data_IF_966544482296
#
_entry.id   IF_966544482296
#
_cell.length_a   1.000
_cell.length_b   1.000
_cell.length_c   1.000
_cell.angle_alpha   90.00
_cell.angle_beta   90.00
_cell.angle_gamma   90.00
#
_symmetry.space_group_name_H-M   'P 1'
#
loop_
_entity.id
_entity.type
_entity.pdbx_description
1 polymer ?
#
# COMPACT_ATOMS: atom_id res chain seq x y z
N UNK A 1 -4.24 -10.84 15.11
CA UNK A 1 -4.52 -12.75 14.07
C UNK A 1 -5.48 -11.97 13.17
N UNK A 2 -5.25 -11.71 11.74
CA UNK A 2 -5.98 -11.74 10.75
C UNK A 2 -5.02 -9.70 10.21
N UNK A 3 -6.00 -9.66 8.98
CA UNK A 3 -5.09 -8.38 8.25
C UNK A 3 -5.11 -7.18 9.17
N UNK A 4 -3.95 -6.53 8.81
CA UNK A 4 -3.70 -5.06 9.47
C UNK A 4 -3.83 -4.17 8.30
N UNK A 5 -5.23 -3.20 8.05
CA UNK A 5 -4.94 -1.96 6.92
C UNK A 5 -3.86 -1.06 7.38
N UNK A 6 -2.85 -0.45 6.00
CA UNK A 6 -2.55 0.40 6.22
C UNK A 6 -2.76 1.88 7.30
N UNK A 7 -2.12 2.34 7.40
CA UNK A 7 -2.42 3.68 8.29
C UNK A 7 -2.45 3.24 9.59
N UNK A 8 -3.34 1.74 10.41
CA UNK A 8 -3.54 1.61 11.46
C UNK A 8 -2.35 1.45 12.36
N UNK A 9 -2.42 1.95 13.70
CA UNK A 9 -1.68 1.06 14.44
C UNK A 9 -0.93 0.18 14.45
N UNK A 10 -2.05 -0.70 14.58
CA UNK A 10 -1.81 -2.64 14.28
C UNK A 10 -0.78 -2.69 13.26
N UNK A 11 -0.71 -2.23 11.84
CA UNK A 11 -0.23 -2.57 11.19
C UNK A 11 1.29 -1.79 11.09
N UNK A 12 1.54 -0.82 11.58
CA UNK A 12 2.94 0.47 12.33
C UNK A 12 3.83 -1.17 13.26
N UNK A 13 2.72 -1.76 14.18
CA UNK A 13 3.26 -3.09 15.20
C UNK A 13 4.34 -4.02 14.42
N UNK A 14 3.08 -4.75 13.51
CA UNK A 14 3.21 -5.57 12.80
C UNK A 14 4.76 -5.09 11.92
N UNK A 15 4.54 -4.35 11.19
CA UNK A 15 6.02 -3.44 10.35
C UNK A 15 7.13 -3.08 11.43
N UNK A 16 7.09 -3.12 12.76
CA UNK A 16 8.62 -3.31 13.68
C UNK A 16 8.73 -1.61 13.89
N UNK A 17 7.78 -0.96 14.26
CA UNK A 17 8.06 0.18 14.63
C UNK A 17 8.06 -0.03 16.15
N UNK A 18 9.11 1.09 16.29
CA UNK A 18 9.28 1.12 18.17
C UNK A 18 8.63 2.01 18.91
N UNK A 19 7.90 3.19 18.30
CA UNK A 19 7.24 3.85 18.86
C UNK A 19 5.81 3.79 18.11
N UNK A 20 4.71 3.80 18.45
CA UNK A 20 3.50 4.53 18.22
C UNK A 20 2.43 5.06 19.12
N UNK A 21 1.82 5.78 18.23
CA UNK A 21 1.07 7.10 18.81
C UNK A 21 -0.84 6.55 19.47
N UNK A 22 -1.14 6.84 20.69
CA UNK A 22 -2.20 5.96 21.10
C UNK A 22 -2.68 7.17 22.18
N UNK A 23 -3.94 8.33 21.96
CA UNK A 23 -4.25 9.14 22.66
C UNK A 23 -3.51 10.51 23.32
N UNK A 24 -3.09 10.84 21.53
CA UNK A 24 -1.61 11.96 21.93
C UNK A 24 -0.32 11.37 22.47
N UNK A 25 -0.33 10.54 23.09
CA UNK A 25 1.11 9.85 23.38
C UNK A 25 1.98 8.85 22.80
N UNK A 26 3.05 9.07 22.66
CA UNK A 26 4.39 7.90 22.32
C UNK A 26 4.32 7.14 22.49
N UNK A 27 4.06 5.78 22.85
CA UNK A 27 4.07 4.59 23.06
C UNK A 27 5.14 3.57 22.77
N UNK A 28 6.62 3.40 23.85
CA UNK A 28 7.31 2.04 23.12
C UNK A 28 6.43 1.17 23.23
N UNK A 29 6.97 0.23 21.60
CA UNK A 29 6.32 -0.86 21.47
C UNK A 29 7.85 -2.15 21.59
N UNK A 30 7.83 -2.63 23.40
CA UNK A 30 9.02 -3.07 24.01
C UNK A 30 8.33 -4.89 23.90
N UNK A 31 7.27 -4.99 23.58
CA UNK A 31 7.15 -5.99 23.58
C UNK A 31 7.23 -7.02 22.32
N UNK A 32 7.29 -8.78 22.05
CA UNK A 32 7.72 -9.35 21.43
C UNK A 32 6.57 -9.30 20.45
N UNK A 33 6.68 -9.28 18.72
CA UNK A 33 5.16 -9.44 17.93
C UNK A 33 5.60 -10.51 17.01
N UNK A 34 4.32 -11.19 16.94
CA UNK A 34 4.06 -12.57 16.38
C UNK A 34 2.73 -12.56 15.95
N UNK A 35 2.74 -12.78 14.72
CA UNK A 35 1.61 -12.69 13.66
C UNK A 35 1.39 -13.91 13.05
N UNK A 36 -0.12 -13.89 13.13
CA UNK A 36 -0.25 -15.50 12.66
C UNK A 36 -1.50 -15.28 11.93
N UNK A 37 -1.14 -15.25 9.66
CA UNK A 37 -2.34 -15.15 9.03
C UNK A 37 -2.87 -16.08 9.30
N UNK A 38 -2.94 -17.42 9.19
CA UNK A 38 -3.54 -18.38 8.64
C UNK A 38 -5.44 -18.43 9.13
N UNK A 39 -5.58 -17.95 9.99
CA UNK A 39 -6.92 -17.40 10.71
C UNK A 39 -7.23 -16.07 10.41
N UNK A 40 -7.00 -15.52 9.30
CA UNK A 40 -8.03 -14.43 8.94
C UNK A 40 -9.21 -15.35 7.61
N UNK A 41 -10.50 -15.29 8.06
CA UNK A 41 -11.33 -15.82 7.33
C UNK A 41 -11.42 -15.29 5.51
N UNK A 42 -10.80 -15.05 5.00
CA UNK A 42 -10.45 -14.36 3.89
C UNK A 42 -9.56 -15.42 2.86
N UNK A 43 -10.26 -15.81 1.53
CA UNK A 43 -9.17 -16.18 0.81
C UNK A 43 -8.11 -16.17 0.63
N UNK A 44 -6.88 -16.79 0.61
CA UNK A 44 -5.48 -16.34 0.15
C UNK A 44 -5.91 -16.27 -1.39
N UNK A 45 -4.60 -15.68 -2.19
CA UNK A 45 -4.27 -15.83 -3.68
C UNK A 45 -4.63 -16.97 -4.62
N UNK A 46 -4.29 -17.95 -4.15
CA UNK A 46 -4.25 -19.09 -4.62
C UNK A 46 -5.65 -19.65 -4.68
N UNK A 47 -6.02 -19.81 -3.74
CA UNK A 47 -7.88 -19.47 -3.49
C UNK A 47 -8.79 -18.80 -4.53
N UNK A 48 -8.71 -17.94 -4.58
CA UNK A 48 -8.93 -16.90 -5.68
C UNK A 48 -8.94 -16.86 -6.65
N UNK A 49 -7.43 -17.52 -6.96
CA UNK A 49 -7.59 -18.01 -8.76
C UNK A 49 -8.13 -19.30 -8.56
N UNK A 50 -8.13 -20.37 -7.92
CA UNK A 50 -8.85 -21.71 -8.25
C UNK A 50 -10.50 -21.19 -8.25
N UNK A 51 -10.89 -20.33 -7.23
CA UNK A 51 -12.36 -20.30 -7.47
C UNK A 51 -12.67 -19.35 -8.93
N UNK A 52 -12.01 -18.57 -9.35
CA UNK A 52 -11.79 -17.94 -10.55
C UNK A 52 -11.83 -18.72 -11.99
N UNK A 53 -11.28 -19.73 -11.66
CA UNK A 53 -10.93 -20.91 -12.76
C UNK A 53 -12.27 -21.42 -12.86
N UNK A 54 -13.24 -21.95 -11.72
CA UNK A 54 -13.99 -22.84 -11.83
C UNK A 54 -15.28 -22.09 -12.56
N UNK A 55 -15.49 -20.75 -12.17
CA UNK A 55 -16.17 -20.04 -12.62
C UNK A 55 -16.71 -19.02 -13.69
N UNK A 56 -15.38 -19.33 -14.24
CA UNK A 56 -15.20 -17.93 -15.48
C UNK A 56 -16.01 -19.04 -17.48
N UNK A 57 -15.83 -17.67 -17.48
CA UNK A 57 -15.88 -18.01 -18.99
C UNK A 57 -15.34 -16.82 -20.03
N UNK A 58 -15.35 -17.22 -21.60
CA UNK A 58 -14.71 -16.43 -22.22
C UNK A 58 -14.86 -14.66 -21.93
N UNK A 59 -16.37 -14.57 -21.95
CA UNK A 59 -16.90 -13.12 -21.34
C UNK A 59 -16.48 -12.90 -20.09
N UNK A 60 -16.14 -13.19 -19.40
CA UNK A 60 -15.73 -12.99 -17.73
C UNK A 60 -15.36 -11.74 -17.91
N UNK A 61 -15.85 -10.70 -17.00
CA UNK A 61 -15.36 -9.60 -16.24
C UNK A 61 -15.04 -9.43 -14.90
N UNK A 62 -13.84 -9.11 -14.88
CA UNK A 62 -13.48 -9.32 -13.21
C UNK A 62 -13.17 -7.86 -12.83
N UNK A 63 -14.09 -7.31 -11.46
CA UNK A 63 -13.49 -6.26 -10.82
C UNK A 63 -12.98 -6.68 -9.38
N UNK A 64 -11.60 -6.26 -9.20
CA UNK A 64 -11.08 -6.40 -7.80
C UNK A 64 -11.63 -4.93 -7.33
N UNK A 65 -12.27 -5.27 -5.96
CA UNK A 65 -12.66 -4.24 -5.25
C UNK A 65 -11.75 -4.99 -3.62
N UNK A 66 -12.15 -3.52 -2.72
CA UNK A 66 -11.83 -4.31 -1.13
C UNK A 66 -10.15 -5.00 -1.52
N UNK A 67 -9.69 -4.06 -1.30
CA UNK A 67 -7.75 -4.74 -0.92
C UNK A 67 -6.87 -3.31 -0.76
N UNK A 68 -5.65 -3.64 -0.89
CA UNK A 68 -4.43 -2.88 -1.06
C UNK A 68 -4.30 -2.64 -2.73
N UNK A 69 -3.94 -1.75 -3.25
CA UNK A 69 -3.99 -1.14 -4.18
C UNK A 69 -3.10 -1.91 -5.09
N UNK A 70 -1.79 -2.23 -4.49
CA UNK A 70 -0.63 -3.30 -4.92
C UNK A 70 -1.04 -4.57 -4.61
N UNK A 71 -1.62 -4.89 -3.86
CA UNK A 71 -2.12 -6.12 -3.85
C UNK A 71 -3.63 -6.49 -5.26
N UNK A 72 -4.08 -5.57 -5.08
CA UNK A 72 -5.09 -5.75 -6.48
C UNK A 72 -4.46 -5.93 -7.78
N UNK A 73 -3.25 -4.41 -8.15
CA UNK A 73 -2.76 -4.81 -9.14
C UNK A 73 -1.95 -6.37 -9.44
N UNK A 74 -1.63 -6.65 -8.39
CA UNK A 74 -0.70 -7.83 -8.76
C UNK A 74 -1.72 -8.77 -8.79
N UNK A 75 -2.59 -9.12 -8.33
CA UNK A 75 -3.82 -10.03 -8.64
C UNK A 75 -4.54 -9.98 -9.81
N UNK A 76 -5.02 -9.02 -10.32
CA UNK A 76 -5.01 -8.38 -11.83
C UNK A 76 -4.40 -9.20 -12.59
N UNK A 77 -2.31 -8.47 -12.08
CA UNK A 77 -1.73 -9.05 -13.11
C UNK A 77 -1.93 -10.76 -13.71
N UNK A 78 -1.69 -11.34 -12.27
CA UNK A 78 -2.09 -13.20 -12.35
C UNK A 78 -3.04 -13.49 -13.20
N UNK A 79 -4.40 -13.07 -13.11
CA UNK A 79 -5.74 -12.99 -13.40
C UNK A 79 -5.47 -12.72 -15.14
N UNK A 80 -5.23 -11.61 -15.34
CA UNK A 80 -4.56 -11.65 -17.00
C UNK A 80 -3.99 -12.31 -17.52
N UNK A 81 -2.76 -12.92 -16.74
CA UNK A 81 -1.71 -13.97 -17.12
C UNK A 81 -2.26 -15.65 -17.56
N UNK A 82 -3.03 -15.60 -15.98
CA UNK A 82 -3.55 -17.25 -16.10
C UNK A 82 -4.61 -17.51 -17.23
N UNK A 83 -5.70 -16.34 -17.14
CA UNK A 83 -7.00 -16.61 -18.32
C UNK A 83 -7.02 -15.87 -18.66
N UNK A 84 -6.53 -15.09 -19.60
CA UNK A 84 -6.85 -14.10 -20.30
C UNK A 84 -8.15 -12.86 -20.57
N UNK A 85 -8.73 -13.09 -19.18
CA UNK A 85 -9.70 -11.85 -18.79
C UNK A 85 -9.69 -10.75 -18.42
N UNK A 86 -10.28 -9.92 -18.77
CA UNK A 86 -10.44 -8.67 -18.54
C UNK A 86 -10.71 -7.81 -17.10
N UNK A 87 -9.49 -7.35 -16.68
CA UNK A 87 -9.49 -7.17 -14.96
C UNK A 87 -9.26 -5.56 -15.18
N UNK A 88 -10.59 -4.64 -14.11
CA UNK A 88 -10.70 -3.69 -13.83
C UNK A 88 -10.50 -3.47 -12.46
N UNK A 89 -9.47 -2.49 -11.60
CA UNK A 89 -9.71 -1.97 -10.30
C UNK A 89 -10.12 -0.72 -10.41
N UNK A 90 -11.18 -0.66 -10.23
CA UNK A 90 -12.22 0.73 -10.33
C UNK A 90 -11.50 1.42 -9.17
N UNK A 91 -11.07 2.95 -9.47
CA UNK A 91 -11.17 4.27 -8.49
C UNK A 91 -12.14 4.81 -7.84
N UNK A 92 -11.92 5.26 -6.77
CA UNK A 92 -12.85 5.82 -5.76
C UNK A 92 -13.66 6.39 -6.27
N UNK A 93 -15.44 6.71 -6.46
CA UNK A 93 -16.70 7.26 -6.61
C UNK A 93 -16.52 7.03 -8.38
N UNK A 94 -15.75 5.79 -9.02
CA UNK A 94 -15.80 5.72 -10.50
C UNK A 94 -17.20 4.88 -10.23
N UNK A 95 -17.90 5.36 -12.08
CA UNK A 95 -19.18 4.65 -11.90
C UNK A 95 -18.82 3.93 -13.39
N UNK A 96 -19.25 2.73 -13.36
CA UNK A 96 -18.61 1.31 -13.92
C UNK A 96 -20.69 0.88 -14.38
N UNK A 97 -20.80 1.07 -15.70
CA UNK A 97 -22.24 0.51 -16.95
C UNK A 97 -21.48 -0.56 -17.24
N UNK A 98 -22.97 -1.72 -16.55
CA UNK A 98 -23.18 -2.85 -17.34
C UNK A 98 -23.83 -3.49 -18.00
N UNK A 99 -23.71 -3.54 -19.41
CA UNK A 99 -24.74 -3.78 -20.12
C UNK A 99 -24.47 -5.11 -20.92
N UNK A 100 -25.59 -6.18 -20.81
CA UNK A 100 -25.26 -7.24 -21.79
C UNK A 100 -24.80 -7.20 -22.70
N UNK A 101 -23.88 -8.13 -22.84
CA UNK A 101 -23.06 -8.43 -24.74
C UNK A 101 -22.14 -7.29 -25.16
N UNK A 102 -22.51 -6.10 -23.94
CA UNK A 102 -21.50 -5.19 -24.23
C UNK A 102 -20.25 -5.30 -23.27
N UNK A 103 -19.16 -4.26 -24.02
CA UNK A 103 -17.68 -4.29 -23.28
C UNK A 103 -18.47 -3.06 -22.04
N UNK A 104 -17.99 -3.16 -21.28
CA UNK A 104 -17.81 -1.93 -20.41
C UNK A 104 -17.57 -0.66 -20.40
N UNK A 105 -18.25 0.30 -20.23
CA UNK A 105 -17.86 1.45 -20.52
C UNK A 105 -17.76 2.31 -19.08
N UNK A 106 -16.19 2.67 -18.97
CA UNK A 106 -15.93 3.51 -17.86
C UNK A 106 -16.11 5.02 -17.74
N UNK A 107 -17.07 5.18 -16.57
CA UNK A 107 -17.53 6.94 -16.13
C UNK A 107 -16.51 7.07 -15.51
N UNK A 108 -15.29 7.75 -15.67
CA UNK A 108 -14.31 8.68 -14.53
C UNK A 108 -14.99 9.16 -13.45
N UNK A 109 -14.40 9.23 -12.32
CA UNK A 109 -15.30 9.80 -11.09
C UNK A 109 -15.20 11.38 -11.78
N UNK A 110 -16.25 12.13 -11.24
CA UNK A 110 -16.32 13.73 -11.22
C UNK A 110 -14.98 14.12 -10.96
N UNK A 111 -14.36 15.07 -11.49
CA UNK A 111 -13.16 15.79 -10.74
C UNK A 111 -13.01 16.38 -9.31
N UNK A 112 -12.35 16.03 -8.64
CA UNK A 112 -12.47 16.19 -6.95
C UNK A 112 -13.05 15.19 -6.08
N UNK A 113 -13.66 14.19 -6.42
CA UNK A 113 -14.25 13.23 -5.78
C UNK A 113 -13.18 11.91 -4.95
N UNK A 114 -12.33 12.17 -5.55
CA UNK A 114 -11.22 11.63 -4.61
C UNK A 114 -10.71 11.83 -2.80
N UNK A 115 -11.15 10.63 -1.97
CA UNK A 115 -10.69 10.71 -0.92
C UNK A 115 -9.37 11.97 -0.73
N UNK A 116 -9.81 12.86 0.52
CA UNK A 116 -8.16 13.62 0.52
C UNK A 116 -7.48 12.35 1.46
N UNK A 117 -6.45 12.59 0.61
CA UNK A 117 -5.28 11.28 0.81
C UNK A 117 -4.74 12.19 1.59
N UNK A 118 -4.55 13.54 2.85
CA UNK A 118 -3.98 13.57 3.50
C UNK A 118 -2.30 14.02 3.25
N UNK A 119 -2.41 14.52 1.91
CA UNK A 119 -0.82 14.55 1.28
C UNK A 119 0.04 15.51 2.10
N UNK A 120 -0.93 16.90 2.72
CA UNK A 120 -0.60 17.82 3.07
C UNK A 120 0.23 17.69 5.03
N UNK A 121 -0.82 16.78 5.66
CA UNK A 121 -0.13 16.42 6.69
C UNK A 121 0.74 15.44 7.03
N UNK A 122 0.85 14.50 6.36
CA UNK A 122 1.62 13.59 5.65
C UNK A 122 3.21 14.24 5.24
N UNK A 123 3.07 14.99 4.39
CA UNK A 123 4.69 15.64 4.17
C UNK A 123 5.21 16.71 5.24
N UNK A 124 4.32 17.26 6.03
CA UNK A 124 4.66 17.84 7.13
C UNK A 124 5.32 16.98 7.84
N UNK A 125 4.95 15.40 8.35
CA UNK A 125 5.66 14.62 9.29
C UNK A 125 6.83 14.67 8.80
N UNK A 126 6.90 14.62 7.49
CA UNK A 126 8.39 13.94 6.74
C UNK A 126 9.08 14.66 6.70
N UNK A 127 8.67 16.40 6.37
CA UNK A 127 9.45 17.67 6.36
C UNK A 127 10.08 17.30 8.24
N UNK A 128 9.44 17.10 9.34
CA UNK A 128 9.55 17.10 10.60
C UNK A 128 11.03 16.33 11.04
N UNK A 129 10.79 15.02 10.34
CA UNK A 129 11.67 13.90 10.90
C UNK A 129 13.12 13.90 9.72
N UNK A 130 13.08 14.53 8.66
CA UNK A 130 13.72 15.17 7.48
C UNK A 130 14.84 16.05 8.72
N UNK A 131 14.05 17.44 9.40
CA UNK A 131 14.50 18.17 10.35
C UNK A 131 15.56 17.92 11.58
N UNK A 132 14.91 16.86 12.08
CA UNK A 132 15.33 16.08 13.11
C UNK A 132 16.26 15.21 12.71
N UNK A 133 16.63 14.48 11.45
CA UNK A 133 17.40 13.99 11.47
C UNK A 133 18.87 14.76 11.05
N UNK A 134 18.89 15.92 10.26
CA UNK A 134 19.24 16.85 10.13
C UNK A 134 20.03 17.07 11.80
N UNK A 135 19.48 17.88 12.38
CA UNK A 135 19.63 18.59 13.40
C UNK A 135 20.69 16.91 14.36
N UNK A 136 20.39 15.79 13.84
CA UNK A 136 21.29 14.47 14.72
C UNK A 136 22.44 14.21 13.77
N UNK A 137 22.71 14.98 12.63
CA UNK A 137 23.92 14.68 12.31
C UNK A 137 25.29 14.31 13.04
N UNK A 138 25.83 15.31 13.98
CA UNK A 138 26.80 15.02 14.55
C UNK A 138 26.79 13.60 15.38
N UNK A 139 25.72 13.14 15.48
CA UNK A 139 25.97 12.13 16.35
C UNK A 139 25.57 10.78 14.87
N UNK A 140 25.40 10.99 14.01
CA UNK A 140 25.23 9.84 13.02
C UNK A 140 26.93 10.09 12.18
N UNK A 141 27.73 11.35 12.24
CA UNK A 141 28.80 11.24 12.34
C UNK A 141 30.25 10.24 12.94
N UNK A 142 29.65 9.89 13.79
CA UNK A 142 30.19 9.41 15.06
C UNK A 142 29.85 7.40 15.44
N UNK A 143 29.38 7.35 14.30
CA UNK A 143 28.72 6.01 14.09
C UNK A 143 30.13 5.32 13.49
N UNK A 144 29.76 3.71 14.08
CA UNK A 144 30.80 3.03 13.14
C UNK A 144 30.95 2.72 11.07
N UNK A 145 32.20 3.04 11.04
CA UNK A 145 31.86 3.36 9.23
C UNK A 145 30.70 1.96 8.59
N UNK A 146 30.94 0.71 9.34
CA UNK A 146 29.63 -0.02 8.61
C UNK A 146 28.37 0.68 8.70
N UNK A 147 27.83 1.36 9.78
CA UNK A 147 26.85 2.09 10.16
C UNK A 147 26.22 2.80 9.07
N UNK A 148 27.26 3.65 8.75
CA UNK A 148 27.28 5.25 8.51
C UNK A 148 26.92 4.53 6.85
N UNK A 149 27.85 3.68 6.40
CA UNK A 149 27.22 3.03 4.52
C UNK A 149 25.78 2.64 4.91
N UNK A 150 25.49 1.70 5.68
CA UNK A 150 24.08 1.06 5.68
C UNK A 150 23.44 2.24 5.92
N UNK A 151 23.39 3.20 6.48
CA UNK A 151 22.28 4.76 5.98
C UNK A 151 22.42 5.40 5.37
N UNK A 152 23.93 5.55 4.70
CA UNK A 152 23.74 6.45 3.27
C UNK A 152 23.43 5.52 2.15
N UNK A 153 22.87 4.22 2.71
CA UNK A 153 22.41 3.64 1.25
C UNK A 153 20.89 4.10 1.29
N UNK A 154 20.57 3.73 2.64
CA UNK A 154 19.42 4.31 3.07
C UNK A 154 18.45 5.66 2.63
N UNK A 155 19.28 6.47 2.29
CA UNK A 155 19.15 8.07 2.24
C UNK A 155 19.20 8.55 0.86
N UNK A 156 20.25 7.16 0.08
CA UNK A 156 20.27 7.12 -1.05
C UNK A 156 18.73 6.71 -1.83
N UNK A 157 18.04 6.06 -1.41
CA UNK A 157 16.93 5.45 -2.03
C UNK A 157 15.62 6.10 -1.52
N UNK A 158 15.27 6.56 -0.28
CA UNK A 158 14.68 7.88 0.22
C UNK A 158 14.80 8.57 -0.94
N UNK A 159 15.72 9.42 -1.38
CA UNK A 159 16.06 9.99 -2.37
C UNK A 159 15.33 10.09 -3.66
N UNK A 160 15.41 8.73 -4.02
CA UNK A 160 15.35 8.01 -5.47
C UNK A 160 13.77 7.59 -5.48
N UNK A 161 12.93 7.61 -4.26
CA UNK A 161 11.76 7.31 -4.13
C UNK A 161 11.20 8.78 -4.40
N UNK A 162 11.69 9.93 -3.45
CA UNK A 162 11.37 11.24 -3.64
C UNK A 162 11.07 11.18 -5.03
N UNK A 163 12.17 11.30 -6.38
CA UNK A 163 11.98 11.65 -7.29
C UNK A 163 11.22 10.60 -8.12
N UNK A 164 10.96 9.33 -7.43
CA UNK A 164 9.46 8.56 -8.45
C UNK A 164 8.06 9.09 -8.08
N UNK A 165 8.33 9.90 -7.10
CA UNK A 165 7.03 10.71 -6.65
C UNK A 165 6.62 12.04 -7.38
N UNK A 166 7.59 13.05 -7.75
CA UNK A 166 7.92 14.10 -7.87
C UNK A 166 7.37 14.03 -9.63
N UNK A 167 8.04 12.86 -10.26
CA UNK A 167 7.54 12.02 -11.73
C UNK A 167 6.35 11.73 -11.57
N UNK A 168 5.72 11.45 -10.84
CA UNK A 168 4.10 10.53 -11.02
C UNK A 168 3.76 12.27 -10.53
N UNK A 169 3.60 13.14 -10.64
CA UNK A 169 3.22 14.56 -10.68
C UNK A 169 3.39 15.52 -11.75
N UNK A 170 3.89 14.74 -12.69
CA UNK A 170 4.44 15.37 -14.20
C UNK A 170 3.88 14.71 -15.48
#
# INVERSE_FOLDING_TARGET
>A
VGFQAQGTPGRKIVDGAKKIRIFNEDIAVAARIFTINGFSAHAGQDQLLDWLADVRSTSTQVFLVHGEYSAQEHLAGLIREKFGLSVTVPEYLEEILLKPGARVKEIPPPAGAAPDAGLPPLLADLKRRLDDMGAGMGKLQSLPASRQAEIAELLRQTAASIEKINKSNE
#
